data_IF_407694214243
#
_entry.id   IF_407694214243
#
_cell.length_a   1.000
_cell.length_b   1.000
_cell.length_c   1.000
_cell.angle_alpha   90.00
_cell.angle_beta   90.00
_cell.angle_gamma   90.00
#
_symmetry.space_group_name_H-M   'P 1'
#
loop_
_entity.id
_entity.type
_entity.pdbx_description
1 polymer ?
#
# COMPACT_ATOMS: atom_id res chain seq x y z
N UNK A 1 68.59 18.62 16.20
CA UNK A 1 68.24 18.30 17.62
C UNK A 1 67.36 19.00 17.98
N UNK A 2 65.76 18.53 17.99
CA UNK A 2 64.42 19.12 18.92
C UNK A 2 63.46 18.12 18.18
N UNK A 3 63.59 17.27 19.39
CA UNK A 3 62.36 16.10 19.27
C UNK A 3 61.49 17.11 21.16
N UNK A 4 60.12 16.98 21.41
CA UNK A 4 59.07 16.50 20.75
C UNK A 4 57.89 17.47 20.85
N UNK A 5 56.57 16.86 19.97
CA UNK A 5 55.09 17.28 21.26
C UNK A 5 54.58 16.43 19.90
N UNK A 6 53.26 15.24 20.42
CA UNK A 6 52.42 14.71 20.52
C UNK A 6 51.07 15.20 21.25
N UNK A 7 50.03 15.92 20.57
CA UNK A 7 48.93 16.66 20.83
C UNK A 7 48.36 15.40 20.06
N UNK A 8 47.38 14.47 21.41
CA UNK A 8 46.31 13.90 21.11
C UNK A 8 45.23 15.12 22.01
N UNK A 9 43.92 14.90 21.94
CA UNK A 9 42.91 15.13 21.93
C UNK A 9 42.05 15.66 20.88
N UNK A 10 40.85 14.63 20.16
CA UNK A 10 39.64 14.64 20.75
C UNK A 10 38.40 15.58 20.53
N UNK A 11 37.38 15.42 20.13
CA UNK A 11 35.92 15.33 20.61
C UNK A 11 35.60 17.09 19.61
N UNK A 12 34.70 17.15 18.22
CA UNK A 12 33.29 16.62 18.84
C UNK A 12 32.61 16.05 17.35
N UNK A 13 32.47 15.06 17.73
CA UNK A 13 31.09 14.10 16.82
C UNK A 13 30.19 15.86 16.76
N UNK A 14 29.99 15.84 15.57
CA UNK A 14 29.49 17.33 14.74
C UNK A 14 28.11 16.06 14.75
N UNK A 15 27.03 16.45 15.23
CA UNK A 15 25.73 16.06 15.52
C UNK A 15 25.06 15.50 14.10
N UNK A 16 24.44 14.20 13.25
CA UNK A 16 24.17 13.64 12.60
C UNK A 16 22.70 14.03 12.79
N UNK A 17 22.27 15.50 13.61
CA UNK A 17 21.27 16.42 13.78
C UNK A 17 20.42 16.69 12.51
N UNK A 18 20.38 15.71 11.77
CA UNK A 18 19.07 15.72 10.95
C UNK A 18 18.16 14.78 11.41
N UNK A 19 18.06 14.40 11.75
CA UNK A 19 16.86 13.46 12.59
C UNK A 19 15.19 14.06 12.13
N UNK A 20 15.11 15.17 11.61
CA UNK A 20 14.33 15.65 11.00
C UNK A 20 13.48 15.25 9.33
N UNK A 21 13.68 14.35 9.26
CA UNK A 21 13.17 13.32 8.04
C UNK A 21 12.84 12.24 8.19
N UNK A 22 11.54 12.55 9.03
CA UNK A 22 10.79 11.49 9.57
C UNK A 22 9.54 11.72 8.59
N UNK A 23 9.58 12.31 7.88
CA UNK A 23 8.60 12.27 6.21
C UNK A 23 8.17 10.88 6.20
N UNK A 24 6.95 10.41 7.86
CA UNK A 24 6.15 9.11 7.59
C UNK A 24 5.41 9.48 6.25
N UNK A 25 6.15 8.39 5.25
CA UNK A 25 5.49 7.90 3.73
C UNK A 25 3.90 7.58 3.88
N UNK A 26 2.90 8.52 4.35
CA UNK A 26 1.73 8.04 3.97
C UNK A 26 1.50 7.82 2.48
N UNK A 27 1.37 6.66 2.70
CA UNK A 27 0.83 6.23 1.03
C UNK A 27 -0.60 7.39 0.91
N UNK A 28 -0.47 8.02 0.34
CA UNK A 28 -1.23 9.19 -0.05
C UNK A 28 -2.62 8.15 -0.48
N UNK A 29 -4.11 8.02 0.22
CA UNK A 29 -5.59 7.29 0.05
C UNK A 29 -5.64 7.37 -1.44
N UNK A 30 -5.36 8.61 -2.36
CA UNK A 30 -5.48 8.23 -3.67
C UNK A 30 -4.49 7.22 -4.47
N UNK A 31 -3.61 7.07 -3.76
CA UNK A 31 -2.71 6.09 -4.48
C UNK A 31 -2.55 4.97 -3.96
N UNK A 32 -3.16 4.72 -2.62
CA UNK A 32 -3.76 3.03 -2.61
C UNK A 32 -5.27 2.76 -3.15
N UNK A 33 -5.73 3.36 -3.35
CA UNK A 33 -6.87 3.40 -4.43
C UNK A 33 -6.62 3.07 -5.42
N UNK A 34 -6.00 3.66 -6.11
CA UNK A 34 -4.87 3.45 -7.47
C UNK A 34 -4.48 1.83 -7.61
N UNK A 35 -3.89 1.74 -6.61
CA UNK A 35 -2.64 0.28 -6.61
C UNK A 35 -4.04 -0.89 -6.24
N UNK A 36 -4.84 -0.46 -5.58
CA UNK A 36 -5.29 -1.55 -5.37
C UNK A 36 -6.76 -1.64 -6.61
N UNK A 37 -6.92 -0.73 -7.25
CA UNK A 37 -8.00 -0.80 -8.72
C UNK A 37 -7.08 -1.07 -10.04
N UNK A 38 -6.00 -1.02 -9.89
CA UNK A 38 -4.99 -1.61 -10.67
C UNK A 38 -4.81 -3.29 -10.56
N UNK A 39 -4.30 -3.31 -8.84
CA UNK A 39 -4.01 -4.62 -9.12
C UNK A 39 -5.37 -5.66 -9.09
N UNK A 40 -6.58 -5.27 -8.79
CA UNK A 40 -8.06 -5.95 -8.89
C UNK A 40 -7.62 -6.42 -10.78
N UNK A 41 -7.53 -5.35 -11.30
CA UNK A 41 -7.47 -5.64 -13.02
C UNK A 41 -6.56 -6.77 -13.30
N UNK A 42 -5.15 -6.66 -12.90
CA UNK A 42 -4.62 -7.94 -13.69
C UNK A 42 -4.58 -9.23 -12.66
N UNK A 43 -5.16 -9.11 -10.93
CA UNK A 43 -5.79 -10.65 -10.50
C UNK A 43 -7.13 -11.19 -11.62
N UNK A 44 -7.79 -10.58 -11.44
CA UNK A 44 -8.90 -11.05 -12.44
C UNK A 44 -8.85 -11.26 -13.99
N UNK A 45 -8.17 -10.38 -14.84
CA UNK A 45 -7.45 -10.78 -16.03
C UNK A 45 -7.02 -12.48 -15.94
N UNK A 46 -6.06 -12.32 -14.93
CA UNK A 46 -5.37 -14.03 -14.82
C UNK A 46 -6.72 -14.75 -14.17
N UNK A 47 -7.51 -14.42 -13.60
CA UNK A 47 -8.98 -16.02 -13.50
C UNK A 47 -9.59 -15.90 -15.46
N UNK A 48 -9.40 -14.89 -15.79
CA UNK A 48 -10.27 -15.12 -17.23
C UNK A 48 -11.21 -13.68 -16.94
N UNK A 49 -11.17 -13.26 -15.90
CA UNK A 49 -12.26 -12.12 -15.91
C UNK A 49 -11.77 -10.76 -16.17
N UNK A 50 -12.79 -10.32 -17.56
CA UNK A 50 -12.19 -9.16 -17.93
C UNK A 50 -13.44 -8.12 -17.63
N UNK A 51 -12.66 -6.79 -16.59
CA UNK A 51 -13.61 -5.78 -16.88
C UNK A 51 -13.70 -5.08 -18.16
N UNK A 52 -15.47 -4.24 -17.41
CA UNK A 52 -15.37 -3.11 -19.24
C UNK A 52 -14.31 -1.92 -18.56
N UNK A 53 -14.36 -1.46 -17.55
CA UNK A 53 -13.69 -0.21 -17.60
C UNK A 53 -12.54 -0.55 -15.85
N UNK A 54 -11.95 0.15 -15.74
CA UNK A 54 -11.21 0.15 -14.17
C UNK A 54 -12.26 0.54 -13.27
N UNK A 55 -12.03 -0.63 -12.17
CA UNK A 55 -12.61 -0.24 -10.95
C UNK A 55 -12.62 1.39 -10.30
N UNK A 56 -13.86 1.92 -10.07
CA UNK A 56 -13.82 3.32 -9.17
C UNK A 56 -13.67 2.55 -7.56
N UNK A 57 -12.74 3.29 -6.94
CA UNK A 57 -12.52 3.06 -5.47
C UNK A 57 -12.65 3.89 -4.77
N UNK A 58 -13.23 3.67 -3.41
CA UNK A 58 -13.78 4.35 -2.41
C UNK A 58 -13.10 4.22 -0.74
N UNK A 59 -12.86 5.12 0.02
CA UNK A 59 -11.94 4.84 1.24
C UNK A 59 -13.21 5.11 2.34
N UNK A 60 -13.42 4.47 3.60
CA UNK A 60 -14.12 4.77 4.01
C UNK A 60 -13.78 5.99 4.90
N UNK A 61 -15.48 6.64 5.31
CA UNK A 61 -14.95 7.47 6.06
C UNK A 61 -14.50 7.63 7.59
N UNK A 62 -14.18 6.29 8.00
CA UNK A 62 -13.75 6.35 9.42
C UNK A 62 -12.34 5.20 9.35
N UNK A 63 -11.06 5.97 8.64
CA UNK A 63 -10.37 5.84 8.91
C UNK A 63 -9.37 6.51 10.10
N UNK A 64 -8.03 5.44 10.13
CA UNK A 64 -7.66 5.76 10.94
C UNK A 64 -6.11 5.72 10.69
N UNK A 65 -5.07 6.31 11.24
CA UNK A 65 -3.67 6.34 11.02
C UNK A 65 -2.97 4.74 10.43
N UNK A 66 -3.75 4.11 11.92
CA UNK A 66 -3.24 2.79 11.56
C UNK A 66 -4.29 1.63 10.58
N UNK A 67 -5.38 1.85 10.21
CA UNK A 67 -6.32 1.31 9.71
C UNK A 67 -7.00 2.30 8.27
N UNK A 68 -7.20 1.79 7.26
CA UNK A 68 -7.36 2.21 5.91
C UNK A 68 -8.37 1.03 5.51
N UNK A 69 -9.27 1.51 4.93
CA UNK A 69 -10.39 0.53 4.05
C UNK A 69 -10.79 0.90 2.96
N UNK A 70 -11.21 -0.02 2.00
CA UNK A 70 -10.87 0.57 0.55
C UNK A 70 -12.37 -0.16 0.05
N UNK A 71 -13.33 -0.29 -0.94
CA UNK A 71 -14.51 -0.34 -1.48
C UNK A 71 -14.13 0.03 -2.96
N UNK A 72 -13.98 -1.01 -4.14
CA UNK A 72 -14.02 -1.05 -5.38
C UNK A 72 -15.34 -1.26 -5.58
N UNK A 73 -15.73 -0.84 -7.04
CA UNK A 73 -17.04 -1.58 -7.46
C UNK A 73 -16.60 -1.65 -9.52
N UNK A 74 -16.82 -2.10 -10.41
CA UNK A 74 -16.39 -2.63 -11.67
C UNK A 74 -17.46 -3.82 -11.89
N UNK A 75 -17.65 -3.67 -13.42
CA UNK A 75 -18.66 -4.49 -14.40
C UNK A 75 -17.75 -5.87 -15.04
N UNK A 76 -18.06 -6.75 -15.02
CA UNK A 76 -17.17 -7.35 -15.97
C UNK A 76 -17.64 -6.83 -17.62
N UNK A 77 -16.98 -7.60 -18.81
CA UNK A 77 -17.60 -7.44 -19.85
C UNK A 77 -19.36 -7.89 -19.63
N UNK A 78 -19.96 -8.95 -19.51
CA UNK A 78 -21.34 -9.80 -19.25
C UNK A 78 -21.90 -8.48 -18.47
N UNK A 79 -21.74 -7.88 -17.89
CA UNK A 79 -21.97 -6.87 -16.87
C UNK A 79 -22.03 -7.30 -15.43
N UNK A 80 -21.39 -8.35 -15.11
CA UNK A 80 -21.98 -8.91 -13.72
C UNK A 80 -21.15 -7.72 -12.72
N UNK A 81 -21.71 -7.66 -11.70
CA UNK A 81 -21.42 -6.75 -10.52
C UNK A 81 -19.79 -7.44 -10.12
N UNK A 82 -19.03 -6.76 -9.95
CA UNK A 82 -17.80 -6.84 -9.07
C UNK A 82 -17.23 -5.65 -7.84
N UNK A 83 -17.01 -6.53 -6.68
CA UNK A 83 -17.17 -5.74 -5.49
C UNK A 83 -15.71 -6.56 -4.89
N UNK A 84 -14.89 -5.31 -4.63
CA UNK A 84 -13.44 -5.33 -3.98
C UNK A 84 -13.40 -4.94 -2.48
N UNK A 85 -13.08 -5.66 -1.20
CA UNK A 85 -13.58 -4.72 0.08
C UNK A 85 -12.24 -5.63 0.10
N UNK A 86 -11.30 -4.08 0.70
CA UNK A 86 -9.76 -4.26 1.09
C UNK A 86 -9.83 -3.79 2.48
N UNK A 87 -8.95 -4.16 3.29
CA UNK A 87 -8.26 -3.60 4.65
C UNK A 87 -7.13 -3.58 4.40
N UNK A 88 -6.09 -2.49 5.00
CA UNK A 88 -4.94 -2.49 5.79
C UNK A 88 -4.51 -1.88 6.16
N UNK A 89 -4.27 -3.17 7.43
CA UNK A 89 -3.76 -2.76 8.74
C UNK A 89 -2.30 -2.22 9.14
N UNK A 90 -1.49 -1.61 10.21
CA UNK A 90 -0.26 -1.29 10.17
C UNK A 90 -0.05 0.05 9.27
N UNK A 91 -1.35 0.53 8.76
CA UNK A 91 -1.01 1.36 7.58
C UNK A 91 -0.18 2.15 8.18
N UNK A 92 0.48 3.22 9.31
CA UNK A 92 1.60 4.10 9.68
C UNK A 92 2.99 3.25 9.88
N UNK A 93 2.80 1.64 9.53
CA UNK A 93 4.58 1.05 10.14
C UNK A 93 4.73 1.25 8.75
N UNK A 94 6.04 0.44 8.83
CA UNK A 94 6.81 0.34 7.06
C UNK A 94 6.71 -1.27 6.79
N UNK A 95 5.53 -1.88 7.66
CA UNK A 95 5.30 -3.35 7.78
C UNK A 95 3.44 -3.47 7.31
N UNK A 96 2.73 -2.83 6.63
CA UNK A 96 1.79 -2.87 6.32
C UNK A 96 1.07 -4.35 6.03
N UNK A 97 0.00 -4.51 6.80
CA UNK A 97 -0.72 -6.11 6.67
C UNK A 97 -2.28 -6.22 5.45
N UNK A 98 -2.37 -6.55 4.64
CA UNK A 98 -3.27 -6.71 3.83
C UNK A 98 -4.18 -7.45 3.56
N UNK A 99 -5.37 -7.21 3.63
CA UNK A 99 -6.18 -8.47 3.19
C UNK A 99 -7.42 -7.76 2.49
N UNK A 100 -7.97 -8.71 1.12
CA UNK A 100 -8.53 -8.21 -0.20
C UNK A 100 -9.71 -9.26 -0.23
N UNK A 101 -10.53 -9.29 -0.65
CA UNK A 101 -12.16 -9.98 -1.11
C UNK A 101 -12.63 -9.56 -2.47
N UNK A 102 -12.73 -9.99 -3.17
CA UNK A 102 -13.11 -10.13 -4.38
C UNK A 102 -13.98 -10.78 -4.84
N UNK A 103 -15.40 -10.11 -5.12
CA UNK A 103 -16.39 -11.08 -5.53
C UNK A 103 -16.90 -10.41 -6.25
N UNK A 104 -17.63 -11.59 -7.64
CA UNK A 104 -18.06 -11.34 -8.95
C UNK A 104 -19.62 -12.13 -8.84
N UNK A 105 -20.96 -11.24 -9.33
CA UNK A 105 -21.65 -11.32 -8.71
C UNK A 105 -22.44 -12.15 -7.65
N UNK A 106 -21.71 -11.89 -6.64
CA UNK A 106 -21.78 -11.69 -5.10
C UNK A 106 -21.27 -12.89 -4.60
N UNK A 107 -20.36 -13.65 -5.63
CA UNK A 107 -19.51 -14.74 -5.47
C UNK A 107 -18.08 -14.49 -5.05
N UNK A 108 -17.27 -15.41 -4.02
CA UNK A 108 -16.05 -14.67 -3.63
C UNK A 108 -15.58 -15.77 -4.99
N UNK A 109 -14.56 -14.73 -5.30
CA UNK A 109 -13.29 -15.80 -6.64
C UNK A 109 -12.07 -15.61 -6.15
N UNK A 110 -11.69 -14.33 -5.85
CA UNK A 110 -10.61 -13.99 -5.21
C UNK A 110 -10.09 -13.76 -3.29
N UNK A 111 -9.60 -14.31 -2.67
CA UNK A 111 -8.73 -14.02 -1.28
C UNK A 111 -7.79 -13.63 -1.22
N UNK A 112 -7.01 -12.50 -0.65
CA UNK A 112 -5.46 -12.57 -0.93
C UNK A 112 -5.10 -11.22 0.00
N UNK A 113 -4.26 -11.13 0.54
CA UNK A 113 -3.06 -10.51 1.61
C UNK A 113 -2.29 -9.69 0.78
N UNK A 114 -2.57 -9.72 -1.16
CA UNK A 114 -1.24 -8.79 -1.55
C UNK A 114 -2.79 -9.09 -2.94
N UNK A 115 -2.35 -7.63 -3.85
CA UNK A 115 -3.13 -7.42 -4.82
C UNK A 115 -2.47 -7.30 -5.90
N UNK A 116 -2.49 -7.82 -7.22
CA UNK A 116 -1.60 -7.28 -8.73
C UNK A 116 -0.17 -8.40 -8.94
N UNK A 117 0.97 -7.65 -9.86
CA UNK A 117 1.75 -8.59 -10.34
C UNK A 117 2.97 -8.81 -9.14
N UNK A 118 3.10 -7.65 -8.39
CA UNK A 118 4.14 -7.58 -7.45
C UNK A 118 3.81 -8.97 -6.27
N UNK A 119 2.74 -9.87 -6.65
CA UNK A 119 2.23 -10.98 -5.09
C UNK A 119 2.31 -11.85 -6.43
N UNK A 120 3.50 -12.36 -5.62
CA UNK A 120 3.74 -14.32 -5.60
C UNK A 120 5.03 -14.32 -5.45
#
# INVERSE_FOLDING_TARGET
MTTPVRIVVSVVVLALSLSGCKVMQRISEGAYRNAVSDGVVDDLKAQGIELRKRPECTSAKQETAAMVRVTCTALTRAGEPVVVSGVAYDADTDRPRESYVVTVAGREILRKNCLGIGCG
#
